data_IF_781049180209
#
_entry.id   IF_781049180209
#
_cell.length_a   1.000
_cell.length_b   1.000
_cell.length_c   1.000
_cell.angle_alpha   90.00
_cell.angle_beta   90.00
_cell.angle_gamma   90.00
#
_symmetry.space_group_name_H-M   'P 1'
#
loop_
_entity.id
_entity.type
_entity.pdbx_description
1 polymer ?
#
# COMPACT_ATOMS: atom_id res chain seq x y z
N UNK A 1 19.01 3.68 -16.74
CA UNK A 1 17.95 3.27 -16.40
C UNK A 1 16.60 3.57 -15.71
N UNK A 2 15.60 3.30 -15.56
CA UNK A 2 14.73 4.06 -14.83
C UNK A 2 14.53 2.37 -13.70
N UNK A 3 13.89 2.99 -12.58
CA UNK A 3 13.75 1.56 -11.49
C UNK A 3 12.22 1.89 -11.02
N UNK A 4 11.23 0.83 -10.66
CA UNK A 4 10.17 1.36 -10.16
C UNK A 4 10.51 1.71 -8.67
N UNK A 5 11.19 1.47 -7.50
CA UNK A 5 11.29 1.94 -6.67
C UNK A 5 12.44 2.93 -6.81
N UNK A 6 13.30 3.63 -5.74
CA UNK A 6 14.07 4.54 -4.97
C UNK A 6 14.15 4.05 -3.86
N UNK A 7 15.17 4.33 -3.15
CA UNK A 7 16.21 4.11 -2.34
C UNK A 7 17.73 5.04 -1.87
N UNK A 8 17.50 5.96 -0.40
CA UNK A 8 18.35 6.27 -0.44
C UNK A 8 19.07 5.56 0.73
N UNK A 9 20.14 5.19 0.74
CA UNK A 9 21.30 4.65 1.94
C UNK A 9 22.00 5.91 3.04
N UNK A 10 21.54 6.13 3.88
CA UNK A 10 22.67 7.16 4.71
C UNK A 10 23.31 6.48 5.99
N UNK A 11 24.34 6.23 5.93
CA UNK A 11 24.87 5.83 7.85
C UNK A 11 26.34 5.67 7.12
N UNK A 12 27.09 4.69 7.58
CA UNK A 12 28.34 3.60 7.14
C UNK A 12 28.72 2.38 6.45
N UNK A 13 29.74 1.97 6.13
CA UNK A 13 29.97 1.12 5.26
C UNK A 13 29.94 -0.51 6.28
N UNK A 14 30.03 -0.32 7.83
CA UNK A 14 30.06 -1.57 8.95
C UNK A 14 29.00 -2.50 8.19
N UNK A 15 28.57 -3.24 9.80
CA UNK A 15 27.74 -4.12 9.73
C UNK A 15 27.22 -5.17 8.69
N UNK A 16 26.20 -5.92 9.02
CA UNK A 16 25.53 -7.24 7.63
C UNK A 16 24.57 -6.38 7.18
N UNK A 17 24.63 -6.37 5.75
CA UNK A 17 23.71 -6.45 4.89
C UNK A 17 22.14 -6.69 5.32
N UNK A 18 21.16 -6.05 5.32
CA UNK A 18 19.56 -6.52 5.17
C UNK A 18 19.22 -5.67 4.36
N UNK A 19 17.83 -6.49 3.80
CA UNK A 19 16.87 -6.04 2.75
C UNK A 19 15.23 -6.55 3.02
N UNK A 20 14.24 -5.65 4.11
CA UNK A 20 13.04 -5.78 4.75
C UNK A 20 12.11 -5.18 4.25
N UNK A 21 11.50 -6.15 2.52
CA UNK A 21 10.68 -4.89 2.10
C UNK A 21 9.73 -6.10 1.53
N UNK A 22 8.20 -5.47 1.14
CA UNK A 22 7.41 -5.99 0.44
C UNK A 22 7.37 -5.76 -1.48
N UNK A 23 8.65 -5.65 -1.76
CA UNK A 23 8.95 -5.48 -3.19
C UNK A 23 7.98 -7.12 -3.90
N UNK A 24 8.16 -7.65 -3.41
CA UNK A 24 7.14 -9.09 -3.95
C UNK A 24 6.16 -9.05 -4.13
N UNK A 25 5.34 -8.34 -2.74
CA UNK A 25 4.28 -9.11 -2.44
C UNK A 25 3.13 -7.58 -2.54
N UNK A 26 4.14 -6.48 -2.66
CA UNK A 26 3.48 -5.16 -2.60
C UNK A 26 3.13 -4.82 -1.27
N UNK A 27 3.58 -5.47 0.23
CA UNK A 27 3.23 -4.82 1.34
C UNK A 27 4.21 -4.01 1.56
N UNK A 28 3.67 -3.04 2.58
CA UNK A 28 4.00 -1.58 2.69
C UNK A 28 4.75 -1.72 4.34
N UNK A 29 5.26 -0.61 4.40
CA UNK A 29 5.32 -0.47 6.14
C UNK A 29 4.23 0.14 6.91
N UNK A 30 3.95 -1.26 8.10
CA UNK A 30 2.56 -0.60 8.84
C UNK A 30 3.16 0.28 10.14
N UNK A 31 4.48 -0.34 10.84
CA UNK A 31 4.90 0.44 11.93
C UNK A 31 6.24 -0.22 11.86
N UNK A 32 6.78 1.33 12.86
CA UNK A 32 8.23 0.98 12.73
C UNK A 32 8.21 1.42 14.36
N UNK A 33 9.42 1.06 15.00
CA UNK A 33 9.69 0.90 16.34
C UNK A 33 11.33 1.55 16.31
N UNK A 34 11.91 2.22 16.63
CA UNK A 34 13.45 2.71 16.61
C UNK A 34 13.84 3.77 17.96
N UNK A 35 14.90 2.53 18.40
CA UNK A 35 15.86 2.61 19.80
C UNK A 35 17.05 3.88 19.41
N UNK A 36 17.33 4.70 20.44
CA UNK A 36 18.21 5.47 20.02
C UNK A 36 19.46 6.06 21.04
N UNK A 37 20.98 5.53 20.69
CA UNK A 37 21.67 5.57 21.50
C UNK A 37 22.56 7.23 21.74
N UNK A 38 23.39 7.36 22.41
CA UNK A 38 24.12 8.64 22.48
C UNK A 38 24.63 9.41 20.73
N UNK A 39 25.33 8.40 20.03
CA UNK A 39 25.85 8.66 18.83
C UNK A 39 25.35 7.73 17.50
N UNK A 40 24.08 7.08 17.98
CA UNK A 40 23.75 6.05 16.77
C UNK A 40 22.17 6.25 16.51
N UNK A 41 21.14 5.50 15.73
CA UNK A 41 19.98 4.73 15.96
C UNK A 41 20.90 3.57 16.37
N UNK A 42 20.24 2.77 17.86
CA UNK A 42 20.71 1.68 18.19
C UNK A 42 19.81 0.32 17.37
N UNK A 43 18.72 0.49 17.68
CA UNK A 43 17.92 -0.56 16.72
C UNK A 43 16.79 -0.20 16.17
N UNK A 44 16.40 -0.76 15.22
CA UNK A 44 14.69 -0.77 14.37
C UNK A 44 14.17 -1.66 14.66
N UNK A 45 12.94 -1.87 14.94
CA UNK A 45 11.88 -3.11 14.41
C UNK A 45 10.75 -2.81 13.84
N UNK A 46 10.71 -3.25 12.67
CA UNK A 46 9.55 -2.97 11.23
C UNK A 46 8.62 -3.92 11.45
N UNK A 47 7.65 -3.95 10.98
CA UNK A 47 6.10 -4.27 10.80
C UNK A 47 6.03 -4.37 9.06
N UNK A 48 5.96 -4.93 8.33
CA UNK A 48 4.83 -4.98 7.51
C UNK A 48 3.25 -5.08 7.21
N UNK A 49 2.82 -4.93 5.88
CA UNK A 49 1.42 -5.19 6.13
C UNK A 49 1.23 -6.18 5.64
N UNK A 50 1.50 -7.28 5.40
CA UNK A 50 1.52 -9.01 5.41
C UNK A 50 1.90 -9.61 6.60
N UNK A 51 2.00 -9.37 7.72
CA UNK A 51 2.47 -9.78 9.35
C UNK A 51 3.44 -10.00 9.03
N UNK A 52 5.14 -9.93 8.48
CA UNK A 52 5.93 -10.47 8.55
C UNK A 52 6.39 -8.89 9.56
N UNK A 53 7.28 -8.89 10.52
CA UNK A 53 8.21 -8.05 11.35
C UNK A 53 9.53 -9.10 11.73
N UNK A 54 10.25 -7.72 11.54
CA UNK A 54 11.86 -7.92 11.93
C UNK A 54 12.72 -6.81 12.85
N UNK A 55 13.59 -7.10 13.84
CA UNK A 55 14.10 -5.88 14.93
C UNK A 55 15.56 -6.49 13.78
N UNK A 56 16.31 -4.99 13.46
CA UNK A 56 17.84 -5.30 13.40
C UNK A 56 18.51 -4.22 14.51
N UNK A 57 19.40 -4.30 14.45
CA UNK A 57 20.13 -4.04 15.47
C UNK A 57 20.02 -4.81 17.18
N UNK A 58 20.91 -4.26 17.60
CA UNK A 58 20.75 -4.49 19.31
C UNK A 58 19.79 -3.87 20.31
N UNK A 59 18.74 -3.87 20.58
CA UNK A 59 17.34 -3.10 20.95
C UNK A 59 18.63 -2.57 22.48
N UNK A 60 18.32 -1.14 23.17
CA UNK A 60 18.39 -0.81 24.26
C UNK A 60 18.26 0.30 24.93
N UNK A 61 16.77 0.26 26.03
CA UNK A 61 16.15 0.84 26.70
C UNK A 61 14.92 1.30 26.27
N UNK A 62 14.36 2.39 25.96
CA UNK A 62 13.22 3.11 25.52
C UNK A 62 13.09 3.07 23.99
N UNK A 63 11.62 2.87 23.35
CA UNK A 63 11.65 3.47 21.65
C UNK A 63 10.45 4.06 21.23
N UNK A 64 10.99 4.88 20.14
CA UNK A 64 9.77 5.51 19.95
C UNK A 64 9.09 4.79 18.93
N UNK A 65 7.68 5.51 18.59
CA UNK A 65 7.17 4.58 17.59
C UNK A 65 6.23 5.04 16.67
N UNK A 66 5.59 4.60 15.49
CA UNK A 66 4.84 5.26 15.11
C UNK A 66 4.24 4.06 13.95
N UNK A 67 2.59 4.50 13.94
CA UNK A 67 1.83 2.92 13.20
C UNK A 67 1.38 3.90 12.08
N UNK A 68 1.64 3.76 11.07
CA UNK A 68 0.83 4.08 9.97
C UNK A 68 -0.70 3.70 9.99
N UNK A 69 -1.58 4.62 9.43
CA UNK A 69 -3.11 4.19 9.31
C UNK A 69 -3.34 3.88 8.05
N UNK A 70 -3.95 3.22 7.58
CA UNK A 70 -4.48 2.37 6.27
C UNK A 70 -4.35 3.93 5.50
N UNK A 71 -3.29 3.88 3.99
CA UNK A 71 -3.62 4.72 2.84
C UNK A 71 -2.86 6.21 3.60
N UNK A 72 -2.13 6.55 4.65
CA UNK A 72 -1.18 7.13 5.11
C UNK A 72 0.21 7.02 4.40
N UNK A 73 0.54 7.78 3.35
CA UNK A 73 1.69 7.76 2.88
C UNK A 73 2.91 9.07 3.47
N UNK A 74 4.28 8.90 3.33
CA UNK A 74 5.28 9.63 3.49
C UNK A 74 4.65 11.01 2.78
N UNK A 75 5.23 12.27 2.87
CA UNK A 75 5.09 13.06 2.43
C UNK A 75 6.56 13.77 2.37
N UNK A 76 7.34 13.50 3.35
CA UNK A 76 8.62 13.73 3.34
C UNK A 76 9.36 12.64 4.64
N UNK A 77 11.00 12.68 3.80
CA UNK A 77 11.56 11.43 4.66
C UNK A 77 13.03 12.47 4.57
N UNK A 78 14.04 12.56 6.01
CA UNK A 78 14.99 12.98 6.12
C UNK A 78 16.01 12.05 6.93
N UNK A 79 17.06 12.12 6.36
CA UNK A 79 17.97 10.88 7.37
C UNK A 79 19.29 11.89 7.82
N UNK A 80 19.51 11.25 8.51
CA UNK A 80 21.16 12.07 9.24
C UNK A 80 22.39 11.27 9.43
N UNK A 81 23.70 10.91 8.89
CA UNK A 81 24.63 10.19 9.50
C UNK A 81 24.29 10.75 10.95
N UNK A 82 25.48 9.89 11.61
CA UNK A 82 25.75 10.42 12.59
C UNK A 82 27.17 11.88 13.29
N UNK A 83 27.18 12.23 11.63
CA UNK A 83 28.55 13.19 11.68
C UNK A 83 29.56 12.54 11.74
N UNK A 84 30.16 11.18 11.94
CA UNK A 84 31.18 10.55 11.84
C UNK A 84 31.27 9.46 10.31
N UNK A 85 30.20 9.61 9.61
CA UNK A 85 29.77 8.53 8.99
C UNK A 85 29.84 7.45 8.53
N UNK A 86 29.70 6.90 10.29
CA UNK A 86 29.64 5.77 10.62
C UNK A 86 28.59 4.64 10.81
N UNK A 87 27.42 5.54 11.35
CA UNK A 87 26.40 5.34 12.11
C UNK A 87 25.08 6.06 11.17
N UNK A 88 23.89 5.12 11.18
CA UNK A 88 23.02 6.23 11.08
C UNK A 88 22.53 7.12 12.64
N UNK A 89 22.11 8.34 12.35
CA UNK A 89 21.95 9.32 13.66
C UNK A 89 20.69 9.50 13.65
N UNK A 90 19.74 9.96 12.70
CA UNK A 90 18.63 10.04 12.85
C UNK A 90 17.53 10.02 11.97
N UNK A 91 16.13 9.55 12.24
CA UNK A 91 14.89 9.18 11.11
C UNK A 91 14.22 10.83 11.77
N UNK A 92 13.61 11.40 10.39
CA UNK A 92 12.44 12.10 10.76
C UNK A 92 11.50 12.17 9.51
N UNK A 93 10.04 12.23 9.56
CA UNK A 93 9.63 11.80 8.31
C UNK A 93 8.34 12.84 8.56
N UNK A 94 7.44 13.15 7.42
CA UNK A 94 6.02 13.46 7.44
C UNK A 94 4.93 12.69 6.89
N UNK A 95 3.76 12.78 7.25
CA UNK A 95 2.87 11.73 6.47
C UNK A 95 1.71 12.76 5.95
N UNK A 96 1.04 11.99 5.40
CA UNK A 96 -0.28 12.32 4.33
C UNK A 96 -1.61 12.72 5.66
N UNK A 97 -1.32 12.72 6.54
CA UNK A 97 -2.33 12.41 7.79
C UNK A 97 -1.97 13.12 8.62
N UNK A 98 -1.13 14.33 8.39
CA UNK A 98 -0.32 15.18 9.49
C UNK A 98 0.57 14.50 10.63
N UNK A 99 1.25 13.14 10.66
CA UNK A 99 2.12 12.51 11.30
C UNK A 99 3.30 13.20 11.22
N UNK A 100 3.69 13.23 12.18
CA UNK A 100 5.13 13.65 12.37
C UNK A 100 6.03 12.55 13.17
N UNK A 101 7.20 11.68 12.70
CA UNK A 101 7.94 11.12 13.48
C UNK A 101 9.40 11.72 13.12
N UNK A 102 10.22 11.37 14.72
CA UNK A 102 11.24 12.48 14.64
C UNK A 102 12.12 11.16 16.16
N UNK A 103 12.97 10.37 15.63
CA UNK A 103 14.18 9.71 16.49
C UNK A 103 15.40 9.89 15.85
N UNK A 104 16.37 10.66 17.12
CA UNK A 104 17.80 11.05 16.37
C UNK A 104 18.45 10.84 18.25
N UNK A 105 19.61 10.34 17.81
CA UNK A 105 20.39 10.30 18.36
C UNK A 105 21.09 11.60 19.73
N UNK A 106 21.05 10.95 21.16
CA UNK A 106 20.98 11.78 22.38
C UNK A 106 21.64 12.36 22.44
N UNK A 107 23.42 12.37 22.26
CA UNK A 107 24.18 13.10 22.98
C UNK A 107 25.31 13.53 21.91
N UNK A 108 25.51 13.37 20.54
CA UNK A 108 25.91 14.12 19.21
C UNK A 108 25.16 14.51 18.51
N UNK A 109 25.75 16.08 18.22
CA UNK A 109 24.10 16.91 17.45
C UNK A 109 24.42 16.61 15.86
N UNK A 110 23.20 16.81 15.34
CA UNK A 110 22.96 16.78 13.94
C UNK A 110 23.36 17.57 13.17
N UNK A 111 24.27 16.84 12.10
CA UNK A 111 25.23 18.07 11.10
C UNK A 111 24.31 17.68 10.10
N UNK A 112 24.92 17.28 8.58
CA UNK A 112 24.29 17.25 7.39
C UNK A 112 22.74 16.42 7.25
N UNK A 113 21.78 16.94 7.40
CA UNK A 113 20.79 16.85 6.55
C UNK A 113 20.47 16.24 5.65
N UNK A 114 19.85 15.19 4.97
CA UNK A 114 19.72 13.99 3.77
C UNK A 114 18.68 14.31 3.60
N UNK A 115 17.50 15.00 2.94
CA UNK A 115 16.36 15.14 2.41
C UNK A 115 16.26 13.58 1.45
N UNK A 116 15.18 13.05 1.35
CA UNK A 116 15.08 11.89 0.55
C UNK A 116 14.20 12.14 -0.45
N UNK A 117 14.00 11.76 -1.63
CA UNK A 117 12.52 11.24 -2.75
C UNK A 117 12.00 10.64 -2.41
N UNK A 118 10.92 10.58 -1.61
CA UNK A 118 10.07 10.05 -1.53
C UNK A 118 9.06 8.80 -2.29
N UNK A 119 9.15 9.40 -3.56
CA UNK A 119 8.59 9.05 -4.74
C UNK A 119 7.05 9.13 -4.57
N UNK A 120 6.45 7.98 -4.55
CA UNK A 120 4.96 8.11 -4.14
C UNK A 120 4.45 8.78 -2.72
N UNK A 121 5.44 8.00 -2.45
CA UNK A 121 5.23 8.07 -0.50
C UNK A 121 4.88 6.70 0.10
N UNK A 122 4.84 6.06 -1.44
CA UNK A 122 3.92 4.27 -0.66
C UNK A 122 5.58 3.63 -0.49
N UNK A 123 5.64 3.54 1.48
CA UNK A 123 7.28 2.72 1.29
C UNK A 123 6.95 1.20 1.53
N UNK A 124 7.93 0.81 0.65
CA UNK A 124 7.62 -0.96 0.70
C UNK A 124 8.59 -1.61 1.98
N UNK A 125 9.03 -0.72 2.90
CA UNK A 125 9.89 -1.02 3.93
C UNK A 125 11.30 -0.35 3.94
N UNK A 126 12.81 -1.73 4.56
CA UNK A 126 13.90 -0.76 5.06
C UNK A 126 14.99 -1.71 4.55
N UNK A 127 16.04 -1.37 3.76
CA UNK A 127 17.44 -1.59 3.22
C UNK A 127 18.17 -0.94 4.12
N UNK A 128 19.55 -1.98 4.21
CA UNK A 128 19.98 -1.40 5.33
C UNK A 128 21.48 -2.02 5.46
N UNK A 129 22.42 -1.64 6.85
CA UNK A 129 22.99 -2.85 7.08
C UNK A 129 23.38 -2.15 8.90
N UNK A 130 23.45 -3.12 9.94
CA UNK A 130 23.36 -3.26 11.25
C UNK A 130 24.09 -4.55 11.87
N UNK A 131 24.75 -4.31 12.58
CA UNK A 131 25.20 -5.15 13.76
C UNK A 131 24.78 -5.15 14.81
N UNK A 132 25.94 -4.77 15.89
CA UNK A 132 25.10 -4.25 17.47
C UNK A 132 24.85 -3.07 17.37
N UNK A 133 24.70 -1.92 16.19
CA UNK A 133 23.92 -0.41 16.12
C UNK A 133 23.54 -0.36 14.09
N UNK A 134 22.40 0.27 13.98
CA UNK A 134 22.31 0.47 12.64
C UNK A 134 23.50 1.72 11.57
N UNK A 135 24.24 0.56 10.86
CA UNK A 135 25.51 1.10 10.31
C UNK A 135 25.23 2.47 9.40
N UNK A 136 23.96 1.89 8.32
CA UNK A 136 22.85 2.55 7.41
C UNK A 136 21.65 2.22 7.69
N UNK A 137 21.27 2.60 6.71
CA UNK A 137 19.42 2.33 6.74
C UNK A 137 19.27 3.54 5.25
N UNK A 138 17.90 3.07 4.69
CA UNK A 138 17.12 3.80 3.96
C UNK A 138 15.61 3.31 3.98
N UNK A 139 14.49 3.83 3.64
CA UNK A 139 13.78 3.15 3.30
C UNK A 139 13.17 3.23 1.66
N UNK A 140 12.38 2.14 0.97
CA UNK A 140 12.90 1.99 -0.17
C UNK A 140 11.05 2.54 -0.39
N UNK A 141 10.87 3.15 -1.27
CA UNK A 141 9.81 3.56 -1.77
C UNK A 141 9.39 3.21 -3.13
N UNK A 142 8.15 3.21 -3.63
CA UNK A 142 7.72 3.04 -5.04
C UNK A 142 7.81 4.53 -5.30
N UNK A 143 7.95 4.32 -7.11
CA UNK A 143 8.26 5.90 -7.58
C UNK A 143 6.85 6.17 -7.80
N UNK A 144 6.60 7.35 -8.53
CA UNK A 144 5.34 7.88 -8.88
C UNK A 144 4.68 6.58 -9.61
N UNK A 145 3.15 6.56 -8.89
CA UNK A 145 2.82 5.49 -10.27
C UNK A 145 2.05 6.30 -11.20
N UNK A 146 2.04 5.51 -12.51
CA UNK A 146 1.06 6.02 -13.80
C UNK A 146 -0.03 5.28 -13.39
N UNK A 147 -0.48 4.07 -13.45
CA UNK A 147 -1.14 3.26 -13.16
C UNK A 147 -0.99 2.07 -12.34
N UNK A 148 -2.27 1.58 -11.62
CA UNK A 148 -2.33 0.00 -10.77
C UNK A 148 -3.61 -0.66 -11.38
N UNK A 149 -3.26 -1.75 -12.17
CA UNK A 149 -3.77 -2.61 -13.06
C UNK A 149 -4.08 -4.11 -12.64
N UNK A 150 -5.26 -4.85 -12.16
CA UNK A 150 -5.53 -6.20 -11.75
C UNK A 150 -5.68 -6.67 -12.89
N UNK A 151 -4.75 -7.91 -13.82
CA UNK A 151 -4.90 -7.93 -14.96
C UNK A 151 -4.65 -9.91 -15.11
N UNK A 152 -4.45 -10.78 -15.60
CA UNK A 152 -4.86 -11.95 -15.78
C UNK A 152 -5.26 -12.66 -14.12
N UNK A 153 -6.95 -12.11 -14.53
CA UNK A 153 -7.13 -12.96 -13.73
C UNK A 153 -8.39 -14.20 -13.90
N UNK A 154 -7.61 -15.31 -12.90
CA UNK A 154 -8.10 -16.40 -13.40
C UNK A 154 -9.11 -16.72 -12.39
N UNK A 155 -10.44 -17.83 -12.75
CA UNK A 155 -11.33 -18.34 -11.63
C UNK A 155 -11.03 -19.58 -11.38
N UNK A 156 -10.07 -20.02 -10.73
CA UNK A 156 -9.56 -21.56 -10.74
C UNK A 156 -10.65 -22.74 -10.88
N UNK A 157 -11.95 -22.03 -10.04
CA UNK A 157 -12.93 -23.38 -9.47
C UNK A 157 -14.05 -22.95 -10.12
N UNK A 158 -14.38 -22.36 -11.51
CA UNK A 158 -15.59 -21.76 -12.09
C UNK A 158 -15.87 -23.19 -12.55
N UNK A 159 -15.50 -23.56 -13.31
CA UNK A 159 -15.84 -25.08 -14.09
C UNK A 159 -16.05 -26.01 -12.65
N UNK A 160 -15.81 -25.80 -11.64
CA UNK A 160 -16.33 -27.00 -10.87
C UNK A 160 -17.94 -26.62 -10.07
N UNK A 161 -18.52 -25.35 -10.38
CA UNK A 161 -19.24 -24.81 -9.84
C UNK A 161 -20.83 -24.34 -10.30
N UNK A 162 -21.85 -25.23 -10.06
CA UNK A 162 -23.33 -25.36 -10.22
C UNK A 162 -23.45 -23.89 -9.74
N UNK A 163 -24.16 -23.11 -11.00
CA UNK A 163 -24.99 -21.67 -10.78
C UNK A 163 -26.06 -21.83 -9.65
N UNK A 164 -26.42 -21.28 -8.51
CA UNK A 164 -27.35 -21.52 -8.08
C UNK A 164 -28.34 -19.74 -8.65
N UNK A 165 -29.28 -20.28 -9.32
CA UNK A 165 -30.26 -19.20 -10.51
C UNK A 165 -31.21 -19.17 -9.08
N UNK A 166 -32.00 -18.19 -9.24
CA UNK A 166 -33.10 -17.73 -8.52
C UNK A 166 -34.33 -17.46 -9.18
N UNK A 167 -35.53 -18.02 -9.93
CA UNK A 167 -36.30 -17.53 -10.67
C UNK A 167 -37.03 -16.61 -10.20
N UNK A 168 -37.32 -15.19 -10.85
CA UNK A 168 -38.05 -13.97 -10.84
C UNK A 168 -39.21 -13.79 -11.82
N UNK A 169 -40.62 -14.15 -11.29
CA UNK A 169 -41.77 -13.68 -12.11
C UNK A 169 -40.99 -12.13 -12.77
N UNK A 170 -41.42 -11.96 -14.08
CA UNK A 170 -41.49 -10.73 -14.50
C UNK A 170 -42.72 -9.91 -15.00
N UNK A 171 -43.50 -11.55 -15.76
CA UNK A 171 -44.71 -11.08 -16.40
C UNK A 171 -45.70 -12.44 -16.65
N UNK A 172 -46.62 -12.22 -15.83
CA UNK A 172 -47.72 -13.40 -16.44
C UNK A 172 -49.16 -12.93 -16.89
N UNK A 173 -49.46 -13.57 -18.17
CA UNK A 173 -51.15 -12.69 -18.63
C UNK A 173 -51.77 -14.28 -19.13
N UNK A 174 -52.69 -14.14 -18.88
CA UNK A 174 -53.57 -15.29 -19.72
C UNK A 174 -54.79 -15.24 -20.95
N UNK A 175 -54.64 -15.45 -21.57
CA UNK A 175 -55.10 -14.86 -23.28
C UNK A 175 -56.13 -16.66 -23.06
N UNK A 176 -57.63 -16.24 -23.43
CA UNK A 176 -58.94 -17.14 -23.84
C UNK A 176 -58.87 -16.87 -25.37
N UNK A 177 -59.09 -17.78 -26.49
CA UNK A 177 -59.90 -17.76 -27.48
C UNK A 177 -61.09 -18.65 -27.74
N UNK A 178 -62.16 -17.71 -27.82
CA UNK A 178 -63.29 -18.12 -27.76
C UNK A 178 -64.05 -18.43 -28.84
N UNK A 179 -62.94 -18.32 -30.10
CA UNK A 179 -63.56 -18.11 -31.58
C UNK A 179 -62.74 -19.18 -32.27
N UNK A 180 -63.13 -19.88 -33.12
CA UNK A 180 -63.09 -21.06 -34.02
C UNK A 180 -61.52 -20.56 -35.08
N UNK A 181 -61.23 -19.58 -35.17
CA UNK A 181 -60.57 -18.45 -35.87
C UNK A 181 -58.48 -18.59 -34.86
N UNK A 182 -57.73 -18.52 -35.24
CA UNK A 182 -56.74 -18.29 -34.67
C UNK A 182 -56.34 -16.44 -34.32
N UNK A 183 -56.11 -16.03 -33.00
CA UNK A 183 -55.90 -15.10 -33.14
C UNK A 183 -54.18 -14.67 -32.30
N UNK A 184 -53.38 -13.58 -32.90
CA UNK A 184 -52.39 -13.00 -32.32
C UNK A 184 -52.20 -12.42 -31.35
N UNK A 185 -51.72 -12.34 -30.60
CA UNK A 185 -51.69 -11.32 -29.14
C UNK A 185 -50.02 -11.12 -29.07
N UNK A 186 -49.86 -9.65 -28.92
CA UNK A 186 -48.54 -9.19 -29.16
C UNK A 186 -48.26 -9.12 -27.45
N UNK A 187 -47.07 -9.44 -26.70
CA UNK A 187 -46.58 -9.17 -25.68
C UNK A 187 -45.21 -8.39 -25.44
N UNK A 188 -45.43 -7.07 -25.06
CA UNK A 188 -44.52 -6.55 -24.49
C UNK A 188 -43.88 -6.51 -23.29
N UNK A 189 -42.27 -6.50 -22.84
CA UNK A 189 -42.34 -6.68 -21.40
C UNK A 189 -40.76 -5.97 -20.94
N UNK A 190 -40.73 -5.47 -20.14
CA UNK A 190 -38.89 -4.74 -19.69
C UNK A 190 -38.76 -5.01 -18.61
N UNK A 191 -37.86 -5.07 -18.19
CA UNK A 191 -37.09 -5.45 -16.92
C UNK A 191 -35.80 -5.02 -16.42
N UNK A 192 -35.38 -4.03 -15.71
CA UNK A 192 -34.39 -3.04 -15.42
C UNK A 192 -33.21 -4.53 -14.48
N UNK A 193 -32.42 -4.72 -15.08
CA UNK A 193 -31.17 -5.63 -14.13
C UNK A 193 -30.39 -4.98 -13.82
N UNK A 194 -29.81 -5.10 -12.52
CA UNK A 194 -28.46 -4.65 -11.87
C UNK A 194 -27.34 -5.83 -11.83
N UNK A 195 -26.58 -5.81 -12.96
CA UNK A 195 -25.01 -6.44 -12.39
C UNK A 195 -24.16 -6.23 -11.57
N UNK A 196 -23.75 -7.11 -10.74
CA UNK A 196 -22.67 -6.41 -10.05
C UNK A 196 -21.10 -7.18 -9.43
N UNK A 197 -19.78 -6.99 -9.88
CA UNK A 197 -18.79 -7.28 -10.01
C UNK A 197 -18.04 -7.21 -8.74
N UNK A 198 -16.94 -8.01 -8.19
CA UNK A 198 -16.20 -7.22 -6.72
C UNK A 198 -14.93 -8.25 -6.87
N UNK A 199 -14.11 -7.59 -7.00
CA UNK A 199 -12.86 -8.62 -6.00
C UNK A 199 -12.07 -7.97 -5.15
N UNK A 200 -12.09 -9.01 -4.19
CA UNK A 200 -11.61 -9.19 -2.95
C UNK A 200 -10.22 -8.36 -2.95
N UNK A 201 -9.43 -7.21 -2.59
CA UNK A 201 -8.16 -6.79 -2.83
C UNK A 201 -7.93 -6.93 -1.48
N UNK A 202 -6.64 -6.64 -0.84
CA UNK A 202 -6.28 -6.03 0.48
C UNK A 202 -6.43 -5.22 0.35
N UNK A 203 -7.28 -4.48 1.80
CA UNK A 203 -7.46 -3.17 2.18
C UNK A 203 -6.08 -2.22 1.93
N UNK A 204 -5.01 -2.54 1.93
CA UNK A 204 -4.02 -1.73 1.85
C UNK A 204 -3.35 -1.53 0.24
N UNK A 205 -3.33 -2.48 -0.57
CA UNK A 205 -3.33 -2.44 -1.76
C UNK A 205 -4.49 -1.17 -2.57
N UNK A 206 -5.52 -1.56 -1.72
CA UNK A 206 -7.47 -1.15 -2.37
C UNK A 206 -7.24 0.99 -1.91
N UNK A 207 -6.16 1.11 -0.92
CA UNK A 207 -5.98 2.41 -0.66
C UNK A 207 -4.79 2.78 -2.01
N UNK A 208 -3.70 2.31 -1.72
CA UNK A 208 -3.02 2.06 -2.89
C UNK A 208 -3.62 3.02 -4.16
N UNK A 209 -4.21 2.06 -5.16
CA UNK A 209 -5.30 2.39 -5.49
C UNK A 209 -6.27 3.45 -5.93
N UNK A 210 -6.64 3.65 -4.51
CA UNK A 210 -7.63 4.97 -4.27
C UNK A 210 -6.34 6.50 -4.37
N UNK A 211 -5.50 5.91 -3.64
CA UNK A 211 -4.62 7.03 -3.43
C UNK A 211 -4.24 8.03 -4.94
N UNK A 212 -3.79 7.07 -6.03
CA UNK A 212 -3.55 7.27 -7.34
C UNK A 212 -4.94 7.72 -8.18
N UNK A 213 -5.73 6.99 -7.83
CA UNK A 213 -7.21 7.44 -8.63
C UNK A 213 -7.71 8.98 -8.03
N UNK A 214 -7.29 9.07 -7.16
CA UNK A 214 -7.84 9.85 -6.34
C UNK A 214 -7.02 11.86 -6.64
N UNK A 215 -6.09 11.49 -7.34
CA UNK A 215 -5.49 12.81 -7.87
C UNK A 215 -6.75 13.27 -9.14
N UNK A 216 -7.21 12.08 -9.94
CA UNK A 216 -7.80 12.78 -10.99
C UNK A 216 -9.20 12.86 -10.82
N UNK A 217 -10.04 12.83 -9.20
CA UNK A 217 -11.04 12.97 -8.89
C UNK A 217 -11.85 13.96 -8.44
N UNK A 218 -10.60 14.82 -8.11
CA UNK A 218 -11.09 16.64 -7.63
C UNK A 218 -12.28 17.26 -8.74
N UNK A 219 -11.85 16.96 -9.99
CA UNK A 219 -12.77 17.95 -11.05
C UNK A 219 -13.55 16.69 -11.55
N UNK A 220 -14.95 16.74 -10.92
CA UNK A 220 -15.99 16.58 -11.17
C UNK A 220 -16.82 15.15 -11.26
N UNK A 221 -17.43 14.91 -10.03
CA UNK A 221 -18.32 13.45 -9.69
C UNK A 221 -17.64 12.31 -9.19
N UNK A 222 -17.80 11.78 -7.90
CA UNK A 222 -18.06 10.37 -7.61
C UNK A 222 -18.24 9.34 -8.94
N UNK A 223 -17.87 8.61 -9.51
CA UNK A 223 -18.44 7.27 -9.29
C UNK A 223 -17.48 6.50 -9.28
N UNK A 224 -18.28 5.68 -8.86
CA UNK A 224 -17.35 4.04 -8.15
C UNK A 224 -16.86 3.16 -9.91
N UNK A 225 -15.88 2.68 -9.59
CA UNK A 225 -14.96 2.14 -10.84
C UNK A 225 -16.21 1.21 -11.12
N UNK A 226 -15.81 1.63 -12.90
CA UNK A 226 -16.69 1.24 -14.09
C UNK A 226 -15.87 0.51 -14.57
N UNK A 227 -15.12 -0.86 -14.63
CA UNK A 227 -14.51 -1.75 -15.68
C UNK A 227 -15.91 -2.04 -16.97
N UNK A 228 -15.55 -1.63 -17.90
CA UNK A 228 -16.32 -1.51 -19.03
C UNK A 228 -15.79 -2.87 -19.63
N UNK A 229 -16.56 -4.24 -19.91
CA UNK A 229 -15.60 -5.35 -20.81
C UNK A 229 -16.40 -4.75 -22.45
N UNK A 230 -15.68 -4.84 -22.84
CA UNK A 230 -16.35 -5.06 -24.54
C UNK A 230 -15.62 -6.61 -24.75
#
# INVERSE_FOLDING_TARGET
MSYPTTLGLIGGGGGSYFSFTGEYSGASLEKIGVWVGGWQVKAVKVWLSDGRNQTFGEPDGPYKEYTFKPGECFTSLSLWGNGAGTRLGAIKFKTSKEGEFFASMTSWGLKKEYPMDVGSGYCLGVVGRAGADIDSMGFMFLNAVQSTVLTNVNYPTINQLIPKVTVEEIKSLTYKNSISTTQKQTIETSKTITTKSSWSVTLIILHLIIIFLGVWVFRGNIYSAFLLLK
#
